data_IF_627086743123
#
_entry.id   IF_627086743123
#
_cell.length_a   1.000
_cell.length_b   1.000
_cell.length_c   1.000
_cell.angle_alpha   90.00
_cell.angle_beta   90.00
_cell.angle_gamma   90.00
#
_symmetry.space_group_name_H-M   'P 1'
#
loop_
_entity.id
_entity.type
_entity.pdbx_description
1 polymer ?
#
# COMPACT_ATOMS: atom_id res chain seq x y z
N UNK A 1 35.93 33.31 -28.49
CA UNK A 1 35.88 31.57 -27.98
C UNK A 1 35.07 30.92 -26.71
N UNK A 2 36.17 31.38 -25.31
CA UNK A 2 35.28 31.07 -24.02
C UNK A 2 33.98 31.52 -23.97
N UNK A 3 33.68 32.06 -24.36
CA UNK A 3 32.00 32.33 -23.55
C UNK A 3 31.25 30.98 -24.40
N UNK A 4 31.50 30.93 -25.80
CA UNK A 4 30.76 29.94 -26.41
C UNK A 4 30.95 28.68 -25.71
N UNK A 5 32.23 28.19 -25.49
CA UNK A 5 32.00 26.67 -24.58
C UNK A 5 31.03 26.55 -23.42
N UNK A 6 31.47 28.14 -22.55
CA UNK A 6 30.45 28.13 -21.24
C UNK A 6 29.21 27.62 -21.62
N UNK A 7 28.66 28.12 -22.56
CA UNK A 7 27.08 27.93 -23.25
C UNK A 7 27.13 26.57 -23.94
N UNK A 8 28.06 25.77 -24.62
CA UNK A 8 27.99 24.40 -24.55
C UNK A 8 27.96 23.50 -23.24
N UNK A 9 29.07 23.76 -22.78
CA UNK A 9 28.55 23.16 -21.41
C UNK A 9 27.70 22.86 -20.56
N UNK A 10 27.39 24.20 -20.42
CA UNK A 10 25.45 24.25 -20.01
C UNK A 10 24.39 23.44 -20.61
N UNK A 11 24.51 23.70 -21.47
CA UNK A 11 23.57 22.74 -22.54
C UNK A 11 23.22 21.33 -22.24
N UNK A 12 24.77 20.66 -22.07
CA UNK A 12 25.00 19.27 -21.95
C UNK A 12 24.98 19.16 -20.01
N UNK A 13 24.83 19.75 -19.33
CA UNK A 13 24.24 19.78 -18.34
C UNK A 13 22.85 19.13 -17.99
N UNK A 14 21.91 20.31 -18.67
CA UNK A 14 20.76 20.40 -18.76
C UNK A 14 20.06 18.51 -19.33
N UNK A 15 20.86 18.14 -20.25
CA UNK A 15 20.24 16.89 -20.72
C UNK A 15 20.26 15.64 -19.85
N UNK A 16 21.40 15.72 -19.03
CA UNK A 16 21.46 14.58 -17.38
C UNK A 16 20.39 15.06 -17.02
N UNK A 17 20.01 16.33 -16.30
CA UNK A 17 18.99 16.03 -15.19
C UNK A 17 17.66 15.65 -15.75
N UNK A 18 17.14 15.65 -16.89
CA UNK A 18 15.99 15.24 -18.08
C UNK A 18 15.90 13.76 -17.56
N UNK A 19 17.05 13.02 -17.73
CA UNK A 19 16.75 11.82 -18.11
C UNK A 19 17.05 10.76 -16.79
N UNK A 20 17.36 11.46 -15.55
CA UNK A 20 17.28 10.50 -14.22
C UNK A 20 15.51 10.71 -13.72
N UNK A 21 14.58 11.14 -14.36
CA UNK A 21 13.53 11.55 -13.41
C UNK A 21 12.52 10.51 -14.00
N UNK A 22 12.24 9.75 -15.01
CA UNK A 22 10.82 9.03 -15.71
C UNK A 22 10.82 7.78 -15.24
N UNK A 23 11.41 7.50 -14.89
CA UNK A 23 11.47 5.79 -13.93
C UNK A 23 10.70 5.20 -13.06
N UNK A 24 11.14 6.22 -11.64
CA UNK A 24 10.27 5.77 -10.52
C UNK A 24 9.14 6.45 -10.02
N UNK A 25 8.17 6.78 -11.14
CA UNK A 25 7.14 7.76 -10.85
C UNK A 25 6.00 6.88 -11.52
N UNK A 26 5.90 5.94 -12.35
CA UNK A 26 4.37 5.41 -12.94
C UNK A 26 3.88 4.18 -11.81
N UNK A 27 4.92 4.05 -10.95
CA UNK A 27 3.96 3.14 -10.02
C UNK A 27 3.36 4.17 -8.33
N UNK A 28 4.25 4.75 -8.12
CA UNK A 28 3.83 5.77 -7.20
C UNK A 28 2.36 6.87 -7.75
N UNK A 29 2.29 6.76 -8.96
CA UNK A 29 1.10 7.58 -9.48
C UNK A 29 -0.01 6.80 -9.87
N UNK A 30 0.35 5.53 -10.08
CA UNK A 30 -1.01 4.31 -9.95
C UNK A 30 -1.63 4.08 -8.35
N UNK A 31 -0.68 3.74 -7.58
CA UNK A 31 -1.23 4.05 -6.00
C UNK A 31 -1.96 5.19 -5.68
N UNK A 32 -1.21 6.60 -6.22
CA UNK A 32 -1.96 7.54 -5.70
C UNK A 32 -3.54 7.57 -6.39
N UNK A 33 -3.60 7.34 -7.62
CA UNK A 33 -4.97 7.37 -8.56
C UNK A 33 -5.95 6.43 -7.41
N UNK A 34 -5.41 5.06 -7.81
CA UNK A 34 -6.42 4.07 -7.07
C UNK A 34 -6.42 4.59 -5.43
N UNK A 35 -6.19 5.37 -4.42
CA UNK A 35 -5.78 5.77 -3.38
C UNK A 35 -7.47 7.26 -3.30
N UNK A 36 -7.46 7.73 -4.48
CA UNK A 36 -7.73 9.21 -4.34
C UNK A 36 -9.63 8.27 -4.81
N UNK A 37 -9.29 7.13 -5.88
CA UNK A 37 -10.62 6.50 -6.00
C UNK A 37 -11.49 5.89 -5.05
N UNK A 38 -10.55 5.22 -4.44
CA UNK A 38 -10.86 4.37 -3.11
C UNK A 38 -11.88 5.64 -2.06
N UNK A 39 -11.28 6.70 -2.08
CA UNK A 39 -11.76 7.73 -1.29
C UNK A 39 -13.29 8.85 -1.73
N UNK A 40 -13.20 8.75 -3.20
CA UNK A 40 -14.25 9.33 -3.77
C UNK A 40 -15.63 8.24 -3.22
N UNK A 41 -14.94 7.12 -3.42
CA UNK A 41 -16.14 5.76 -3.44
C UNK A 41 -16.55 5.68 -2.12
N UNK A 42 -15.89 5.76 -1.03
CA UNK A 42 -16.09 5.53 0.04
C UNK A 42 -16.78 6.73 0.88
N UNK A 43 -16.87 7.80 0.08
CA UNK A 43 -17.84 8.93 1.12
C UNK A 43 -18.85 9.09 -0.13
N UNK A 44 -19.20 8.29 -1.03
CA UNK A 44 -20.30 8.07 -1.79
C UNK A 44 -20.97 6.88 -1.06
N UNK A 45 -20.72 6.18 -0.99
CA UNK A 45 -21.23 4.76 -0.06
C UNK A 45 -21.80 4.86 1.30
N UNK A 46 -20.95 5.46 1.85
CA UNK A 46 -20.85 6.09 3.23
C UNK A 46 -21.79 7.17 3.54
N UNK A 47 -22.40 8.29 2.56
CA UNK A 47 -22.87 9.17 2.35
C UNK A 47 -23.29 10.35 3.35
N UNK A 48 -21.35 10.61 3.57
CA UNK A 48 -20.97 11.52 4.65
C UNK A 48 -20.59 12.81 4.39
N UNK A 49 -21.53 13.48 5.41
CA UNK A 49 -21.24 15.00 5.19
C UNK A 49 -19.84 15.45 5.37
N UNK A 50 -19.22 16.68 5.06
CA UNK A 50 -18.02 17.05 5.10
C UNK A 50 -17.33 17.12 6.78
N UNK A 51 -17.71 17.21 7.73
CA UNK A 51 -17.56 17.22 9.53
C UNK A 51 -17.10 15.70 9.39
N UNK A 52 -17.77 14.85 9.06
CA UNK A 52 -17.57 13.53 9.33
C UNK A 52 -16.92 12.67 8.63
N UNK A 53 -16.47 13.23 6.89
CA UNK A 53 -15.72 12.83 6.41
C UNK A 53 -14.32 13.57 7.09
N UNK A 54 -14.17 14.46 6.84
CA UNK A 54 -12.58 14.90 7.51
C UNK A 54 -12.40 13.91 8.94
N UNK A 55 -13.59 13.91 9.84
CA UNK A 55 -12.82 12.79 11.18
C UNK A 55 -12.56 11.78 10.64
N UNK A 56 -13.19 10.44 9.79
CA UNK A 56 -13.24 9.90 9.28
C UNK A 56 -12.07 9.26 8.75
N UNK A 57 -11.78 10.00 7.59
CA UNK A 57 -10.21 9.82 7.28
C UNK A 57 -9.35 10.52 7.85
N UNK A 58 -9.35 11.37 8.83
CA UNK A 58 -8.02 11.25 10.07
C UNK A 58 -7.59 9.75 10.59
N UNK A 59 -9.26 9.42 11.14
CA UNK A 59 -8.63 7.80 11.76
C UNK A 59 -8.64 6.87 11.15
N UNK A 60 -9.19 6.81 10.08
CA UNK A 60 -8.53 5.75 8.40
C UNK A 60 -6.62 6.31 8.42
N UNK A 61 -6.74 6.62 8.24
CA UNK A 61 -5.20 7.51 8.23
C UNK A 61 -4.01 6.94 9.03
N UNK A 62 -4.25 7.16 10.67
CA UNK A 62 -3.72 6.51 11.73
C UNK A 62 -4.37 5.19 11.61
N UNK A 63 -5.47 4.89 11.18
CA UNK A 63 -5.40 3.51 11.50
C UNK A 63 -4.26 2.74 10.38
N UNK A 64 -4.08 2.97 8.83
CA UNK A 64 -3.60 2.60 7.81
C UNK A 64 -1.99 2.66 8.31
N UNK A 65 -1.99 3.75 8.97
CA UNK A 65 -0.64 3.85 9.27
C UNK A 65 0.04 2.97 10.53
N UNK A 66 -0.88 2.25 11.75
CA UNK A 66 0.06 1.24 12.07
C UNK A 66 -0.29 0.12 11.32
N UNK A 67 -1.32 -0.26 11.13
CA UNK A 67 -1.18 -1.61 10.33
C UNK A 67 0.36 -1.81 9.46
N UNK A 68 0.57 -0.29 8.92
CA UNK A 68 1.74 -0.84 8.04
C UNK A 68 3.17 -0.91 8.72
N UNK A 69 2.99 -0.15 10.14
CA UNK A 69 4.21 -0.41 10.78
C UNK A 69 3.94 -2.26 11.06
N UNK A 70 2.67 -2.40 11.44
CA UNK A 70 2.72 -3.96 12.16
C UNK A 70 2.67 -4.96 11.16
N UNK A 71 2.37 -4.83 9.87
CA UNK A 71 2.86 -5.67 8.43
C UNK A 71 4.35 -5.53 8.61
N UNK A 72 4.98 -4.50 8.23
CA UNK A 72 6.70 -4.16 8.05
C UNK A 72 7.37 -5.17 9.47
N UNK A 73 7.03 -5.27 10.59
CA UNK A 73 7.10 -6.21 11.85
C UNK A 73 7.47 -7.82 11.18
N UNK A 74 6.11 -7.78 10.74
CA UNK A 74 5.38 -9.44 10.11
C UNK A 74 6.23 -9.76 9.18
N UNK A 75 6.46 -8.98 8.55
CA UNK A 75 7.31 -9.03 7.46
C UNK A 75 8.50 -9.43 7.32
N UNK A 76 9.60 -8.76 8.41
CA UNK A 76 10.77 -8.51 8.74
C UNK A 76 11.07 -9.91 9.51
N UNK A 77 10.07 -10.23 10.95
CA UNK A 77 10.27 -11.39 11.31
C UNK A 77 10.38 -12.94 10.20
N UNK A 78 8.96 -12.85 9.16
CA UNK A 78 9.45 -13.86 8.01
C UNK A 78 10.43 -14.16 7.32
N UNK A 79 10.88 -13.35 7.31
CA UNK A 79 12.08 -12.94 6.95
C UNK A 79 13.43 -13.23 7.09
N UNK A 80 13.35 -13.42 8.37
CA UNK A 80 14.13 -13.89 9.42
C UNK A 80 14.03 -15.51 9.48
N UNK A 81 12.85 -15.69 9.79
CA UNK A 81 12.34 -16.75 9.79
C UNK A 81 12.56 -18.09 8.28
N UNK A 82 12.31 -17.12 7.25
CA UNK A 82 12.89 -17.41 6.02
C UNK A 82 14.92 -18.31 5.91
N UNK A 83 14.91 -16.93 6.24
CA UNK A 83 17.18 -16.78 6.52
C UNK A 83 17.19 -18.21 7.46
N UNK A 84 16.86 -18.58 8.36
CA UNK A 84 16.88 -19.90 9.22
C UNK A 84 17.08 -20.57 8.87
N UNK A 85 15.54 -20.87 8.04
CA UNK A 85 15.25 -22.00 7.13
C UNK A 85 15.91 -22.74 6.43
N UNK A 86 16.57 -21.49 5.43
CA UNK A 86 17.42 -21.87 4.54
C UNK A 86 19.29 -22.08 4.51
N UNK A 87 19.21 -21.71 6.01
CA UNK A 87 20.29 -21.55 6.38
C UNK A 87 20.45 -23.16 7.45
N UNK A 88 19.72 -24.13 7.61
CA UNK A 88 19.47 -25.42 7.81
C UNK A 88 20.64 -25.34 9.28
N UNK A 89 20.26 -23.96 10.02
CA UNK A 89 20.49 -24.24 11.77
C UNK A 89 19.89 -25.60 12.33
N UNK A 90 20.29 -26.59 12.49
CA UNK A 90 19.50 -27.23 13.48
C UNK A 90 19.19 -27.47 14.87
N UNK A 91 19.93 -25.74 15.16
CA UNK A 91 20.09 -25.45 16.65
C UNK A 91 19.13 -24.67 16.55
N UNK A 92 18.12 -23.95 15.60
CA UNK A 92 16.85 -22.83 15.58
C UNK A 92 15.86 -23.14 16.92
N UNK A 93 15.70 -22.71 17.69
CA UNK A 93 14.33 -22.20 18.15
C UNK A 93 13.10 -21.89 17.00
N UNK A 94 12.72 -22.31 16.55
CA UNK A 94 11.68 -21.74 15.24
C UNK A 94 9.84 -21.43 16.33
N UNK A 95 10.10 -21.92 17.04
CA UNK A 95 8.98 -22.10 18.19
C UNK A 95 9.13 -19.75 18.50
N UNK A 96 9.48 -19.48 19.03
CA UNK A 96 9.35 -18.39 19.65
C UNK A 96 9.43 -17.23 18.67
N UNK A 97 10.22 -17.93 17.27
CA UNK A 97 10.08 -16.60 16.06
C UNK A 97 8.46 -16.55 15.48
N UNK A 98 7.57 -18.47 15.50
CA UNK A 98 6.35 -18.76 15.32
C UNK A 98 5.58 -17.72 16.16
N UNK A 99 5.32 -17.93 17.74
CA UNK A 99 4.99 -17.31 18.44
C UNK A 99 5.08 -15.67 17.85
N UNK A 100 6.04 -15.01 18.06
CA UNK A 100 6.37 -13.19 17.70
C UNK A 100 5.67 -13.05 16.39
N UNK A 101 5.44 -13.86 15.64
CA UNK A 101 4.79 -13.28 13.90
C UNK A 101 3.39 -13.84 14.45
N UNK A 102 2.49 -14.86 15.19
CA UNK A 102 1.45 -14.86 16.11
C UNK A 102 0.56 -13.51 16.56
N UNK A 103 2.04 -13.51 17.44
CA UNK A 103 1.17 -11.98 18.39
C UNK A 103 1.22 -10.93 17.49
N UNK A 104 1.67 -10.93 16.33
CA UNK A 104 1.76 -9.17 15.58
C UNK A 104 0.52 -9.60 14.89
N UNK A 105 0.36 -10.51 14.42
CA UNK A 105 -1.23 -10.54 14.07
C UNK A 105 -2.40 -10.76 14.62
N UNK A 106 -2.51 -11.20 15.83
CA UNK A 106 -3.52 -10.79 17.15
C UNK A 106 -3.25 -9.56 17.01
N UNK A 107 -2.19 -8.32 17.32
CA UNK A 107 -2.20 -7.10 17.27
C UNK A 107 -2.45 -6.18 16.07
N UNK A 108 -1.99 -6.82 14.91
CA UNK A 108 -3.19 -6.29 13.73
C UNK A 108 -4.80 -6.42 13.96
N UNK A 109 -5.05 -7.64 14.43
CA UNK A 109 -6.69 -8.09 14.50
C UNK A 109 -7.02 -6.60 15.74
N UNK A 110 -6.45 -6.95 16.84
CA UNK A 110 -6.77 -6.02 17.71
C UNK A 110 -6.96 -4.54 17.29
N UNK A 111 -6.24 -3.71 16.75
CA UNK A 111 -5.61 -2.32 16.03
C UNK A 111 -6.86 -2.40 14.79
N UNK A 112 -7.32 -3.35 13.73
CA UNK A 112 -8.35 -3.06 13.12
C UNK A 112 -9.76 -3.48 14.10
N UNK A 113 -9.76 -3.61 15.03
CA UNK A 113 -10.96 -3.96 15.84
C UNK A 113 -11.35 -2.30 16.58
N UNK A 114 -10.04 -1.81 17.14
CA UNK A 114 -10.34 -0.38 17.66
C UNK A 114 -10.11 0.43 16.62
N UNK A 115 -10.20 0.59 15.70
CA UNK A 115 -10.38 1.42 14.69
C UNK A 115 -12.16 1.33 14.10
N UNK A 116 -12.89 -0.10 13.90
CA UNK A 116 -14.10 -0.24 13.82
C UNK A 116 -14.60 0.61 15.32
N UNK A 117 -14.09 0.29 16.09
CA UNK A 117 -15.14 0.98 17.36
C UNK A 117 -14.89 2.32 17.42
N UNK A 118 -13.91 2.94 17.17
CA UNK A 118 -13.76 4.11 17.06
C UNK A 118 -14.67 5.36 16.28
N UNK A 119 -14.88 4.53 14.98
CA UNK A 119 -15.94 5.16 14.37
C UNK A 119 -17.51 5.00 14.99
N UNK A 120 -17.67 4.83 16.15
CA UNK A 120 -19.16 4.65 16.56
C UNK A 120 -19.77 6.10 16.76
N UNK A 121 -19.07 6.42 17.30
CA UNK A 121 -19.18 8.35 17.33
C UNK A 121 -19.30 9.09 15.82
N UNK A 122 -19.12 8.73 15.11
CA UNK A 122 -19.12 9.96 13.53
C UNK A 122 -20.03 8.75 12.32
N UNK A 123 -20.33 7.74 12.62
CA UNK A 123 -20.96 6.69 11.44
C UNK A 123 -22.10 5.88 12.18
N UNK A 124 -23.05 5.94 12.06
CA UNK A 124 -24.27 5.10 12.46
C UNK A 124 -23.75 3.21 12.47
N UNK A 125 -24.09 2.36 12.58
CA UNK A 125 -23.58 0.77 12.38
C UNK A 125 -24.08 0.25 11.01
N UNK A 126 -24.79 1.18 10.32
CA UNK A 126 -25.40 0.81 8.75
C UNK A 126 -24.27 1.31 8.10
N UNK A 127 -23.64 2.45 8.19
CA UNK A 127 -22.86 2.85 7.64
C UNK A 127 -21.09 2.32 8.05
N UNK A 128 -21.40 1.24 9.30
CA UNK A 128 -19.94 0.98 9.23
C UNK A 128 -20.42 -0.47 8.82
N UNK A 129 -21.22 -0.99 8.91
CA UNK A 129 -21.71 -2.49 7.87
C UNK A 129 -21.36 -1.85 6.27
N UNK A 130 -21.33 -0.78 5.86
CA UNK A 130 -21.62 -1.16 4.27
C UNK A 130 -20.07 -0.68 4.22
N UNK A 131 -19.01 0.62 5.32
CA UNK A 131 -17.50 0.19 5.41
C UNK A 131 -16.83 -1.26 4.67
N UNK A 132 -17.80 -2.04 5.57
CA UNK A 132 -16.78 -3.76 5.95
C UNK A 132 -17.27 -4.31 4.26
N UNK A 133 -18.40 -4.35 3.94
CA UNK A 133 -18.91 -4.57 2.58
C UNK A 133 -17.44 -3.86 1.82
N UNK A 134 -17.50 -2.51 1.55
CA UNK A 134 -17.03 -1.71 0.65
C UNK A 134 -15.46 -1.98 0.83
N UNK A 135 -14.86 -2.11 1.78
CA UNK A 135 -13.52 -2.73 1.72
C UNK A 135 -12.94 -4.43 1.47
N UNK A 136 -14.43 -5.06 1.50
CA UNK A 136 -14.05 -6.70 1.21
C UNK A 136 -13.89 -6.40 -0.54
N UNK A 137 -14.80 -5.58 -1.00
CA UNK A 137 -15.02 -5.80 -3.06
C UNK A 137 -14.66 -4.78 -3.42
N UNK A 138 -14.20 -3.68 -3.24
CA UNK A 138 -12.56 -2.97 -3.56
C UNK A 138 -11.69 -3.44 -3.62
N UNK A 139 -11.51 -4.39 -2.49
CA UNK A 139 -10.29 -5.39 -2.47
C UNK A 139 -10.28 -6.33 -3.60
N UNK A 140 -11.09 -7.01 -4.00
CA UNK A 140 -11.52 -7.97 -4.93
C UNK A 140 -11.27 -7.36 -6.06
N UNK A 141 -11.64 -6.50 -6.37
CA UNK A 141 -12.12 -5.40 -7.96
C UNK A 141 -10.97 -4.89 -7.94
N UNK A 142 -10.10 -4.86 -7.24
CA UNK A 142 -8.41 -4.36 -7.29
C UNK A 142 -7.22 -5.12 -8.06
N UNK A 143 -7.70 -6.60 -7.08
CA UNK A 143 -7.30 -8.18 -7.57
C UNK A 143 -7.54 -8.17 -9.10
N UNK A 144 -8.52 -8.24 -9.30
CA UNK A 144 -8.99 -8.73 -10.20
C UNK A 144 -8.69 -8.02 -11.63
N UNK A 145 -8.47 -6.33 -11.54
CA UNK A 145 -7.80 -6.14 -12.02
C UNK A 145 -6.27 -5.88 -12.66
N UNK A 146 -5.09 -6.03 -11.55
CA UNK A 146 -4.41 -6.69 -11.44
C UNK A 146 -3.99 -7.76 -12.25
N UNK A 147 -4.75 -8.80 -11.76
CA UNK A 147 -4.93 -9.55 -12.81
C UNK A 147 -4.65 -10.22 -13.68
N UNK A 148 -6.08 -8.99 -14.09
CA UNK A 148 -6.50 -8.91 -15.97
C UNK A 148 -5.10 -8.22 -16.41
N UNK A 149 -4.64 -6.97 -16.27
CA UNK A 149 -3.35 -6.15 -16.71
C UNK A 149 -2.06 -7.37 -16.76
N UNK A 150 -2.26 -7.70 -15.72
CA UNK A 150 -1.13 -8.78 -15.72
C UNK A 150 -0.83 -9.83 -17.19
N UNK A 151 -2.05 -9.95 -16.99
CA UNK A 151 -2.29 -11.13 -18.21
C UNK A 151 -1.95 -10.38 -19.45
N UNK A 152 -2.26 -9.79 -19.69
CA UNK A 152 -2.27 -8.85 -20.81
C UNK A 152 -0.91 -8.12 -21.52
N UNK A 153 -0.33 -7.93 -20.22
CA UNK A 153 1.56 -7.71 -20.18
C UNK A 153 2.41 -9.21 -20.92
N UNK A 154 1.72 -9.89 -20.46
CA UNK A 154 2.46 -11.62 -21.06
C UNK A 154 2.18 -11.70 -22.43
N UNK A 155 0.91 -11.86 -22.45
CA UNK A 155 0.71 -12.19 -24.22
C UNK A 155 1.13 -11.08 -25.21
N UNK A 156 1.53 -9.75 -24.72
CA UNK A 156 1.88 -8.80 -25.69
C UNK A 156 3.64 -9.30 -26.10
N UNK A 157 4.28 -10.08 -24.73
CA UNK A 157 5.53 -10.61 -25.07
C UNK A 157 5.69 -11.80 -25.80
N UNK A 158 4.85 -12.47 -25.81
CA UNK A 158 4.54 -13.71 -26.62
C UNK A 158 4.60 -13.13 -27.71
N UNK A 159 4.23 -12.68 -28.69
CA UNK A 159 3.52 -12.22 -30.16
C UNK A 159 4.80 -11.14 -30.74
N UNK A 160 6.35 -11.00 -29.68
CA UNK A 160 7.14 -10.23 -30.34
C UNK A 160 8.21 -11.46 -30.82
N UNK A 161 8.42 -12.32 -30.12
CA UNK A 161 9.21 -13.98 -30.97
C UNK A 161 8.70 -14.48 -32.20
#
# INVERSE_FOLDING_TARGET
MKKVIIITLLLMFAQIIMAQGWSQNKWGMAGGRISELEKIKLIEALQMDEETTLKFFSRRNMHQLNQRKLVGKRDSLLNLLNNKIVDSDNSTDYKNDIYQILDIEKEMSNEREQFFKSLNDILSYEQIAKLLVFEKEFRSELRRQIIKHGKRGWKHRQNIE
#
